data_IF_169954200949
#
_entry.id   IF_169954200949
#
_cell.length_a   1.000
_cell.length_b   1.000
_cell.length_c   1.000
_cell.angle_alpha   90.00
_cell.angle_beta   90.00
_cell.angle_gamma   90.00
#
_symmetry.space_group_name_H-M   'P 1'
#
loop_
_entity.id
_entity.type
_entity.pdbx_description
1 polymer ?
#
# COMPACT_ATOMS: atom_id res chain seq x y z
N UNK A 1 -7.66 -3.82 20.08
CA UNK A 1 -6.40 -3.47 20.55
C UNK A 1 -5.90 -1.84 20.19
N UNK A 2 -5.55 -1.23 21.05
CA UNK A 2 -4.93 0.01 20.64
C UNK A 2 -3.92 0.92 20.94
N UNK A 3 -3.10 1.41 20.32
CA UNK A 3 -1.92 1.97 19.88
C UNK A 3 -1.62 3.81 19.69
N UNK A 4 -2.88 4.27 19.41
CA UNK A 4 -2.91 5.45 18.99
C UNK A 4 -2.63 6.51 19.79
N UNK A 5 -1.54 7.26 18.79
CA UNK A 5 -0.19 8.62 19.63
C UNK A 5 0.50 7.95 20.29
N UNK A 6 1.25 6.23 20.48
CA UNK A 6 2.25 5.88 20.78
C UNK A 6 3.31 5.98 20.50
N UNK A 7 4.79 5.79 20.83
CA UNK A 7 5.92 6.88 20.58
C UNK A 7 6.62 5.23 20.47
N UNK A 8 6.56 4.70 19.56
CA UNK A 8 8.21 3.83 19.54
C UNK A 8 9.66 4.20 19.45
N UNK A 9 10.37 4.25 20.44
CA UNK A 9 11.75 5.61 20.16
C UNK A 9 12.51 4.65 19.20
N UNK A 10 13.84 3.88 19.82
CA UNK A 10 14.84 3.98 18.83
C UNK A 10 14.97 2.13 18.89
N UNK A 11 15.31 1.55 18.35
CA UNK A 11 15.39 0.19 17.97
C UNK A 11 14.67 -0.60 16.73
N UNK A 12 14.37 -1.53 16.54
CA UNK A 12 13.08 -2.56 16.15
C UNK A 12 11.97 -2.15 16.68
N UNK A 13 10.67 -2.05 16.23
CA UNK A 13 9.65 -2.76 16.70
C UNK A 13 8.43 -3.84 15.84
N UNK A 14 9.25 -5.05 16.49
CA UNK A 14 8.53 -6.91 16.15
C UNK A 14 7.16 -6.68 16.94
N UNK A 15 6.46 -6.67 15.72
CA UNK A 15 5.60 -7.73 15.89
C UNK A 15 5.17 -9.20 15.10
N UNK A 16 6.35 -9.65 14.39
CA UNK A 16 6.09 -11.03 13.48
C UNK A 16 4.97 -12.01 14.58
N UNK A 17 4.20 -12.55 14.20
CA UNK A 17 3.12 -13.81 14.19
C UNK A 17 2.09 -13.37 15.28
N UNK A 18 2.15 -11.81 15.34
CA UNK A 18 0.82 -11.24 16.24
C UNK A 18 -0.31 -11.88 15.56
N UNK A 19 -1.58 -12.13 16.28
CA UNK A 19 -2.91 -12.45 15.92
C UNK A 19 -2.91 -11.28 17.22
N UNK A 20 -3.84 -9.88 16.55
CA UNK A 20 -4.90 -9.19 17.11
C UNK A 20 -6.28 -9.23 17.33
N UNK A 21 -6.23 -10.75 17.11
CA UNK A 21 -7.72 -11.01 16.84
C UNK A 21 -9.03 -10.12 16.51
N UNK A 22 -10.29 -10.35 16.78
CA UNK A 22 -11.56 -9.37 15.41
C UNK A 22 -11.84 -8.66 15.67
N UNK A 23 -11.30 -7.63 17.35
CA UNK A 23 -11.36 -6.38 17.42
C UNK A 23 -10.34 -5.38 16.08
N UNK A 24 -11.14 -4.12 16.67
CA UNK A 24 -10.27 -2.83 16.17
C UNK A 24 -9.04 -3.25 16.11
N UNK A 25 -7.95 -2.91 15.74
CA UNK A 25 -6.51 -2.54 16.25
C UNK A 25 -6.04 -1.03 15.47
N UNK A 26 -5.84 0.04 15.78
CA UNK A 26 -5.45 1.11 15.59
C UNK A 26 -4.06 1.55 16.01
N UNK A 27 -3.44 2.15 15.51
CA UNK A 27 -1.66 2.92 15.46
C UNK A 27 -2.14 4.41 14.88
N UNK A 28 -2.96 4.78 14.96
CA UNK A 28 -3.21 6.23 14.51
C UNK A 28 -2.79 6.92 15.14
N UNK A 29 -2.00 7.78 14.21
CA UNK A 29 -1.11 8.99 14.78
C UNK A 29 0.11 8.62 15.61
N UNK A 30 0.59 6.87 15.67
CA UNK A 30 1.69 6.82 16.28
C UNK A 30 2.68 7.14 15.67
N UNK A 31 4.09 7.17 15.79
CA UNK A 31 5.49 7.42 15.48
C UNK A 31 6.32 5.82 15.38
N UNK A 32 6.78 5.77 14.94
CA UNK A 32 8.31 5.03 14.76
C UNK A 32 9.26 5.54 14.82
N UNK A 33 9.78 5.45 15.28
CA UNK A 33 11.62 6.93 15.16
C UNK A 33 12.57 6.03 14.37
N UNK A 34 13.20 5.24 14.62
CA UNK A 34 14.10 4.23 14.17
C UNK A 34 14.17 3.00 14.40
N UNK A 35 14.42 2.56 13.30
CA UNK A 35 14.94 1.04 13.15
C UNK A 35 13.39 0.36 12.36
N UNK A 36 13.60 -0.94 12.18
CA UNK A 36 12.76 -1.54 11.26
C UNK A 36 11.33 -1.79 12.27
N UNK A 37 9.96 -1.73 11.50
CA UNK A 37 8.84 -1.94 12.00
C UNK A 37 8.32 -3.28 11.14
N UNK A 38 8.45 -3.88 12.20
CA UNK A 38 7.83 -5.38 11.42
C UNK A 38 6.29 -6.25 11.81
N UNK A 39 5.49 -6.23 11.11
CA UNK A 39 4.45 -6.80 11.15
C UNK A 39 4.45 -8.13 10.14
N UNK A 40 5.47 -9.19 10.06
CA UNK A 40 5.22 -10.18 9.16
C UNK A 40 4.67 -11.27 9.82
N UNK A 41 3.45 -11.75 9.10
CA UNK A 41 2.82 -12.81 9.38
C UNK A 41 1.48 -12.81 10.42
N UNK A 42 1.48 -11.35 10.86
CA UNK A 42 0.46 -10.64 11.27
C UNK A 42 -1.01 -11.05 11.17
N UNK A 43 -1.92 -11.31 11.97
CA UNK A 43 -3.73 -11.18 11.65
C UNK A 43 -4.56 -10.33 12.59
N UNK A 44 -4.85 -9.43 11.71
CA UNK A 44 -5.51 -8.22 12.31
C UNK A 44 -7.26 -8.22 12.45
N UNK A 45 -7.67 -9.61 11.86
CA UNK A 45 -9.31 -9.53 12.19
C UNK A 45 -9.67 -9.32 11.47
N UNK A 46 -11.31 -9.30 11.82
CA UNK A 46 -12.24 -8.96 11.20
C UNK A 46 -12.64 -7.28 10.88
N UNK A 47 -12.02 -6.46 12.04
CA UNK A 47 -12.49 -5.45 12.93
C UNK A 47 -11.35 -4.03 11.89
N UNK A 48 -12.02 -3.40 12.37
CA UNK A 48 -10.99 -1.97 11.57
C UNK A 48 -9.37 -2.17 11.72
N UNK A 49 -8.58 -2.16 10.88
CA UNK A 49 -7.31 -2.00 11.08
C UNK A 49 -6.72 -0.27 10.41
N UNK A 50 -6.43 0.32 11.39
CA UNK A 50 -5.81 1.92 11.41
C UNK A 50 -4.66 2.61 11.73
N UNK A 51 -3.82 2.59 10.47
CA UNK A 51 -2.97 3.19 10.43
C UNK A 51 -2.92 4.58 10.59
N UNK A 52 -4.14 5.19 10.12
CA UNK A 52 -4.13 6.31 9.64
C UNK A 52 -2.58 7.49 10.52
N UNK A 53 -2.43 8.54 9.64
CA UNK A 53 -1.12 9.14 10.13
C UNK A 53 -0.24 9.12 10.91
N UNK A 54 -0.04 7.02 10.64
CA UNK A 54 1.24 6.73 11.29
C UNK A 54 2.72 7.70 10.73
N UNK A 55 3.52 7.77 11.05
CA UNK A 55 5.20 8.39 10.74
C UNK A 55 5.87 7.06 11.22
N UNK A 56 6.33 6.50 10.36
CA UNK A 56 7.38 5.00 9.94
C UNK A 56 8.31 6.15 9.62
N UNK A 57 9.45 5.90 10.04
CA UNK A 57 10.99 6.85 9.70
C UNK A 57 11.74 6.06 9.24
N UNK A 58 13.00 5.74 8.43
CA UNK A 58 13.50 5.28 7.08
C UNK A 58 14.38 3.88 7.49
N UNK A 59 13.40 3.03 8.33
CA UNK A 59 13.81 2.02 8.28
C UNK A 59 12.64 0.94 7.24
N UNK A 60 12.54 -0.09 7.09
CA UNK A 60 11.71 -1.20 6.65
C UNK A 60 10.80 -1.61 7.51
N UNK A 61 9.56 -0.67 6.64
CA UNK A 61 8.19 -1.34 7.10
C UNK A 61 7.85 -2.94 6.21
N UNK A 62 7.51 -4.03 7.48
CA UNK A 62 7.34 -5.35 6.17
C UNK A 62 6.06 -5.90 6.91
N UNK A 63 5.04 -5.85 5.93
CA UNK A 63 3.75 -6.65 6.28
C UNK A 63 3.50 -7.66 5.85
N UNK A 64 4.74 -8.34 4.88
CA UNK A 64 4.65 -9.55 4.15
C UNK A 64 3.96 -10.79 4.94
N UNK A 65 3.39 -11.53 4.06
CA UNK A 65 2.19 -12.46 4.93
C UNK A 65 1.15 -12.08 5.31
N UNK A 66 1.23 -10.73 5.76
CA UNK A 66 -0.11 -10.59 7.05
C UNK A 66 -1.74 -10.59 6.02
N UNK A 67 -2.91 -10.91 6.64
CA UNK A 67 -3.71 -11.47 6.97
C UNK A 67 -4.61 -9.77 7.68
N UNK A 68 -5.04 -8.76 6.83
CA UNK A 68 -5.72 -7.92 6.98
C UNK A 68 -7.84 -8.21 7.72
N UNK A 69 -8.03 -9.53 7.04
CA UNK A 69 -9.58 -9.75 6.97
C UNK A 69 -10.11 -9.00 6.34
N UNK A 70 -11.97 -9.04 6.90
CA UNK A 70 -12.82 -8.67 5.94
C UNK A 70 -12.79 -6.94 6.49
N UNK A 71 -12.10 -6.57 8.05
CA UNK A 71 -12.97 -4.78 8.14
C UNK A 71 -12.10 -3.97 7.23
N UNK A 72 -12.42 -2.56 7.44
CA UNK A 72 -11.38 -1.47 6.89
C UNK A 72 -10.49 -1.24 6.68
N UNK A 73 -9.38 -1.06 5.95
CA UNK A 73 -7.81 -0.97 6.53
C UNK A 73 -7.64 0.82 5.88
N UNK A 74 -7.00 1.35 6.85
CA UNK A 74 -6.77 2.66 6.66
C UNK A 74 -5.66 3.37 6.86
N UNK A 75 -4.80 3.71 6.29
CA UNK A 75 -3.61 3.78 5.70
C UNK A 75 -3.31 5.51 5.60
N UNK A 76 -4.55 6.35 5.07
CA UNK A 76 -4.57 7.58 5.38
C UNK A 76 -3.70 8.71 5.35
N UNK A 77 -3.22 9.14 4.62
CA UNK A 77 -1.90 10.05 5.69
C UNK A 77 -1.18 10.27 5.94
N UNK A 78 -0.58 8.53 5.92
CA UNK A 78 0.53 7.20 6.61
C UNK A 78 1.95 8.32 6.08
N UNK A 79 2.86 7.97 6.67
CA UNK A 79 4.32 8.60 6.40
C UNK A 79 5.25 7.90 6.21
N UNK A 80 5.62 7.02 5.27
CA UNK A 80 6.86 6.16 5.37
C UNK A 80 8.40 6.62 4.92
N UNK A 81 9.20 6.67 5.76
CA UNK A 81 10.81 7.41 5.28
C UNK A 81 11.18 7.17 4.26
N UNK A 82 12.61 7.00 4.34
CA UNK A 82 13.77 6.16 3.01
C UNK A 82 13.98 4.87 3.41
N UNK A 83 12.91 4.08 4.07
CA UNK A 83 13.49 2.43 3.77
C UNK A 83 12.53 1.97 2.56
N UNK A 84 12.29 0.20 2.77
CA UNK A 84 11.52 -0.57 1.65
C UNK A 84 10.38 -0.69 2.67
N UNK A 85 8.97 -0.68 1.78
CA UNK A 85 7.57 -0.52 2.16
C UNK A 85 7.28 -1.76 1.46
N UNK A 86 7.16 -3.33 2.59
CA UNK A 86 6.68 -4.50 2.07
C UNK A 86 5.18 -4.64 2.20
N UNK A 87 4.48 -4.99 1.70
CA UNK A 87 2.76 -5.96 1.22
C UNK A 87 3.19 -6.76 0.47
N UNK A 88 4.00 -7.60 0.46
CA UNK A 88 4.24 -8.63 -0.65
C UNK A 88 3.42 -9.93 0.22
N UNK A 89 2.47 -10.64 -0.63
CA UNK A 89 1.82 -11.74 -0.28
C UNK A 89 0.73 -11.09 1.37
N UNK A 90 0.11 -10.07 1.24
CA UNK A 90 -0.65 -9.59 1.81
C UNK A 90 -2.01 -10.40 1.52
N UNK A 91 -3.17 -10.66 2.31
CA UNK A 91 -4.15 -11.02 2.13
C UNK A 91 -5.22 -9.82 2.65
N UNK A 92 -5.48 -9.10 2.09
CA UNK A 92 -6.43 -7.38 2.38
C UNK A 92 -8.17 -8.04 2.41
N UNK A 93 -8.33 -9.03 2.39
CA UNK A 93 -9.35 -9.46 2.48
C UNK A 93 -10.69 -9.11 1.74
N UNK A 94 -12.12 -8.71 2.51
CA UNK A 94 -12.96 -7.64 1.89
C UNK A 94 -12.64 -6.47 2.50
N UNK A 95 -13.45 -5.47 1.88
CA UNK A 95 -13.70 -4.30 3.15
C UNK A 95 -12.91 -3.28 2.14
N UNK A 96 -13.14 -2.13 2.42
CA UNK A 96 -12.52 -0.75 1.70
C UNK A 96 -10.85 -0.66 1.99
N UNK A 97 -10.00 -0.76 1.12
CA UNK A 97 -8.43 -0.68 1.67
C UNK A 97 -8.12 1.04 1.43
N UNK A 98 -8.04 1.86 2.24
CA UNK A 98 -7.66 3.24 2.05
C UNK A 98 -5.94 3.65 2.41
N UNK A 99 -5.55 4.18 0.76
CA UNK A 99 -4.27 4.64 0.99
C UNK A 99 -4.04 5.78 0.55
N UNK A 100 -5.16 6.32 0.73
CA UNK A 100 -5.16 7.61 0.02
C UNK A 100 -3.91 8.60 0.77
N UNK A 101 -3.50 9.33 0.18
CA UNK A 101 -2.71 10.61 0.47
C UNK A 101 -1.17 9.97 1.82
N UNK A 102 -1.11 8.68 0.70
CA UNK A 102 0.73 8.15 1.85
C UNK A 102 1.56 8.86 0.79
N UNK A 103 2.46 8.91 1.53
CA UNK A 103 3.96 9.71 1.35
C UNK A 103 4.67 7.67 1.23
N UNK A 104 5.05 7.40 0.51
CA UNK A 104 5.91 6.41 0.93
C UNK A 104 7.33 6.54 0.55
N UNK A 105 7.90 7.48 1.20
CA UNK A 105 9.48 8.20 0.77
C UNK A 105 10.08 7.29 -0.81
N UNK A 106 11.24 7.77 -0.55
CA UNK A 106 12.21 7.24 -1.71
C UNK A 106 12.97 5.61 -1.72
N UNK A 107 12.36 4.76 -0.99
CA UNK A 107 12.81 3.55 -0.87
C UNK A 107 11.63 2.61 -1.59
N UNK A 108 11.71 1.36 -1.88
CA UNK A 108 11.04 0.82 -2.73
C UNK A 108 9.60 0.05 -2.22
N UNK A 109 8.63 -0.17 -2.80
CA UNK A 109 7.47 0.07 -2.75
C UNK A 109 6.94 -1.63 -3.06
N UNK A 110 6.24 -2.46 -2.38
CA UNK A 110 6.29 -3.65 -3.09
C UNK A 110 4.82 -4.15 -2.61
N UNK A 111 3.71 -4.92 -3.39
CA UNK A 111 2.66 -4.95 -3.08
C UNK A 111 2.37 -6.69 -4.10
N UNK A 112 3.64 -7.03 -4.36
CA UNK A 112 3.95 -8.65 -5.04
C UNK A 112 2.73 -9.58 -4.87
N UNK A 113 2.30 -10.32 -5.58
CA UNK A 113 1.43 -11.22 -5.06
C UNK A 113 0.32 -11.50 -4.39
N UNK A 114 -0.12 -9.57 -3.88
CA UNK A 114 -0.92 -9.61 -2.78
C UNK A 114 -2.20 -9.29 -3.85
N UNK A 115 -3.52 -9.82 -2.62
CA UNK A 115 -4.76 -9.86 -2.58
C UNK A 115 -5.69 -9.60 -1.97
N UNK A 116 -6.12 -8.75 -2.95
CA UNK A 116 -7.90 -7.81 -2.45
C UNK A 116 -9.06 -8.52 -2.74
N UNK A 117 -9.47 -9.06 -1.82
CA UNK A 117 -10.74 -9.80 -2.20
C UNK A 117 -11.68 -9.09 -2.98
N UNK A 118 -12.06 -7.85 -2.22
CA UNK A 118 -13.36 -7.23 -2.34
C UNK A 118 -13.42 -5.78 -1.67
N UNK A 119 -14.15 -5.00 -2.30
CA UNK A 119 -14.19 -3.41 -1.68
C UNK A 119 -12.94 -2.33 -2.08
N UNK A 120 -13.51 -1.50 -2.55
CA UNK A 120 -13.10 -0.25 -3.19
C UNK A 120 -11.48 0.16 -2.56
N UNK A 121 -10.38 0.31 -3.47
CA UNK A 121 -8.81 0.42 -2.75
C UNK A 121 -8.70 1.77 -3.03
N UNK A 122 -8.05 2.73 -2.81
CA UNK A 122 -7.67 3.74 -3.50
C UNK A 122 -5.98 4.36 -2.54
N UNK A 123 -6.01 4.51 -3.56
CA UNK A 123 -4.16 5.31 -3.62
C UNK A 123 -4.12 7.03 -3.92
N UNK A 124 -5.83 7.08 -4.00
CA UNK A 124 -5.90 8.37 -4.63
C UNK A 124 -4.51 9.57 -3.56
N UNK A 125 -4.28 10.77 -4.85
CA UNK A 125 -3.10 11.45 -3.98
C UNK A 125 -1.78 11.25 -3.36
N UNK A 126 -1.87 9.56 -3.58
CA UNK A 126 -0.40 9.12 -2.94
C UNK A 126 1.09 9.36 -3.98
N UNK A 127 1.98 10.19 -3.23
CA UNK A 127 3.11 9.61 -3.52
C UNK A 127 3.86 9.10 -3.47
N UNK A 128 4.49 8.02 -4.27
CA UNK A 128 5.48 6.97 -4.34
C UNK A 128 6.71 6.99 -4.11
N UNK A 129 6.77 8.19 -4.33
CA UNK A 129 8.87 8.63 -4.46
C UNK A 129 9.06 8.49 -5.18
N UNK A 130 10.46 8.16 -5.06
CA UNK A 130 11.97 7.90 -5.68
C UNK A 130 12.13 6.18 -5.96
N UNK A 131 11.85 4.81 -5.44
CA UNK A 131 12.07 3.81 -5.32
C UNK A 131 11.14 2.75 -6.64
N UNK A 132 11.40 1.75 -6.66
CA UNK A 132 10.94 0.83 -7.63
C UNK A 132 9.49 0.51 -7.02
N UNK A 133 8.25 0.76 -7.45
CA UNK A 133 6.92 0.11 -7.08
C UNK A 133 6.35 -0.82 -7.97
N UNK A 134 6.13 -1.89 -7.06
CA UNK A 134 5.77 -3.44 -7.47
C UNK A 134 4.44 -3.92 -7.38
N UNK A 135 3.51 -3.84 -8.53
CA UNK A 135 2.41 -4.65 -8.11
C UNK A 135 2.05 -5.54 -8.80
N UNK A 136 3.26 -6.62 -9.37
CA UNK A 136 3.17 -7.72 -9.95
C UNK A 136 2.32 -8.72 -9.30
N UNK A 137 1.59 -9.24 -10.06
CA UNK A 137 0.91 -10.78 -9.52
C UNK A 137 -0.47 -10.11 -8.48
N UNK A 138 -0.85 -8.88 -8.83
CA UNK A 138 -1.63 -8.27 -7.63
C UNK A 138 -2.99 -8.60 -7.93
N UNK A 139 -3.81 -9.25 -6.98
CA UNK A 139 -5.20 -9.57 -7.41
C UNK A 139 -5.50 -8.12 -6.74
N UNK A 140 -6.20 -7.17 -7.49
CA UNK A 140 -7.17 -6.10 -7.13
C UNK A 140 -8.63 -6.68 -6.78
N UNK A 141 -9.09 -7.65 -6.86
CA UNK A 141 -10.55 -8.14 -6.83
C UNK A 141 -11.22 -7.31 -7.96
N UNK A 142 -12.56 -7.62 -7.58
CA UNK A 142 -13.95 -7.57 -8.35
C UNK A 142 -14.29 -5.96 -8.55
N UNK A 143 -13.38 -4.93 -7.43
CA UNK A 143 -13.88 -3.70 -7.54
C UNK A 143 -13.02 -2.85 -7.87
N UNK A 144 -12.64 -1.29 -7.78
CA UNK A 144 -12.21 -0.80 -8.68
C UNK A 144 -10.63 -0.41 -7.49
N UNK A 145 -9.56 -0.25 -8.37
CA UNK A 145 -8.47 0.39 -7.68
C UNK A 145 -7.83 1.51 -8.33
N UNK A 146 -8.13 2.77 -7.55
CA UNK A 146 -7.57 4.19 -8.32
C UNK A 146 -6.35 4.25 -7.36
N UNK A 147 -5.67 5.46 -8.21
CA UNK A 147 -4.59 5.45 -8.41
C UNK A 147 -4.46 7.58 -8.97
N UNK A 148 -5.75 8.04 -8.85
CA UNK A 148 -5.96 9.31 -9.62
C UNK A 148 -5.08 9.83 -8.46
N UNK A 149 -4.72 11.07 -9.84
CA UNK A 149 -3.65 12.19 -8.52
C UNK A 149 -2.50 11.51 -8.06
N UNK A 150 -1.97 10.27 -7.90
CA UNK A 150 -0.86 9.88 -7.81
C UNK A 150 0.03 10.21 -8.35
N UNK A 151 1.33 10.33 -7.55
CA UNK A 151 2.99 10.51 -8.09
C UNK A 151 3.76 9.49 -7.92
N UNK A 152 4.21 9.43 -9.36
CA UNK A 152 5.73 7.95 -9.70
C UNK A 152 6.51 8.57 -9.63
N UNK A 153 7.67 8.67 -9.44
CA UNK A 153 9.26 9.79 -9.63
C UNK A 153 10.20 9.36 -10.64
N UNK A 154 10.68 8.23 -10.20
CA UNK A 154 12.08 7.89 -10.62
C UNK A 154 12.42 6.30 -10.73
N UNK A 155 11.75 5.35 -10.09
CA UNK A 155 11.70 4.10 -10.07
C UNK A 155 10.75 3.42 -11.05
N UNK A 156 11.21 2.21 -11.45
CA UNK A 156 10.05 1.66 -12.40
C UNK A 156 8.66 1.24 -11.84
N UNK A 157 7.96 0.96 -12.51
CA UNK A 157 6.37 0.75 -12.34
C UNK A 157 5.77 -0.93 -12.50
N UNK A 158 5.77 -1.67 -11.78
CA UNK A 158 5.38 -2.81 -12.60
C UNK A 158 3.72 -3.00 -11.76
N UNK A 159 2.85 -3.21 -12.76
CA UNK A 159 1.43 -3.80 -12.83
C UNK A 159 1.89 -5.13 -13.68
N UNK A 160 2.71 -5.73 -13.95
CA UNK A 160 2.54 -7.27 -15.03
C UNK A 160 2.09 -7.88 -14.29
N UNK A 161 1.49 -9.08 -14.73
CA UNK A 161 0.32 -9.94 -14.29
C UNK A 161 -0.69 -9.73 -13.52
N UNK A 162 -0.83 -8.83 -13.10
CA UNK A 162 -2.22 -8.33 -12.34
C UNK A 162 -3.62 -8.52 -12.99
N UNK A 163 -4.22 -8.90 -11.77
CA UNK A 163 -5.59 -8.74 -12.70
C UNK A 163 -6.56 -7.73 -11.25
N UNK A 164 -7.40 -6.78 -12.77
CA UNK A 164 -8.30 -6.12 -11.76
C UNK A 164 -9.69 -5.70 -12.65
N UNK A 165 -10.60 -5.58 -11.93
CA UNK A 165 -12.19 -5.16 -12.71
C UNK A 165 -11.50 -3.86 -13.45
N UNK A 166 -10.99 -2.45 -12.30
CA UNK A 166 -10.70 -1.24 -12.99
C UNK A 166 -9.73 -0.66 -12.60
N UNK A 167 -8.40 -0.19 -13.05
CA UNK A 167 -7.85 0.58 -12.75
C UNK A 167 -7.74 1.97 -13.15
N UNK A 168 -7.67 3.25 -12.25
CA UNK A 168 -7.82 4.41 -12.38
C UNK A 168 -6.82 4.85 -12.07
N UNK A 169 -6.19 6.03 -13.43
CA UNK A 169 -5.02 6.51 -12.80
C UNK A 169 -5.15 8.43 -13.61
N UNK A 170 -6.33 8.81 -13.20
CA UNK A 170 -6.51 9.93 -13.38
C UNK A 170 -5.69 11.26 -12.90
N UNK A 171 -5.21 11.98 -13.88
CA UNK A 171 -4.51 13.67 -13.29
C UNK A 171 -3.01 12.38 -12.73
N UNK A 172 -2.58 11.42 -13.18
CA UNK A 172 -1.53 11.30 -12.62
C UNK A 172 -0.88 11.99 -12.97
N UNK A 173 1.11 12.15 -12.30
CA UNK A 173 2.38 12.14 -12.97
C UNK A 173 3.15 10.99 -12.93
N UNK A 174 3.43 11.06 -14.07
CA UNK A 174 4.26 9.48 -14.77
C UNK A 174 5.37 9.63 -15.40
N UNK A 175 6.43 10.54 -13.77
CA UNK A 175 7.84 10.32 -14.41
C UNK A 175 8.78 9.57 -15.15
N UNK A 176 8.20 8.09 -14.63
CA UNK A 176 8.89 7.22 -15.28
C UNK A 176 8.55 6.00 -16.06
N UNK A 177 9.24 4.86 -16.56
CA UNK A 177 8.51 3.74 -17.21
C UNK A 177 7.68 3.05 -15.97
N UNK A 178 6.56 2.66 -16.85
CA UNK A 178 5.23 2.33 -16.13
C UNK A 178 5.02 1.19 -17.34
N UNK A 179 4.90 -0.01 -16.22
CA UNK A 179 4.31 -1.58 -17.10
C UNK A 179 2.90 -1.69 -16.83
N UNK A 180 1.81 -1.57 -17.36
CA UNK A 180 0.59 -2.28 -17.73
C UNK A 180 0.03 -3.29 -18.03
N UNK A 181 1.23 -3.96 -17.94
CA UNK A 181 0.64 -5.57 -19.28
C UNK A 181 -0.26 -6.14 -18.15
N UNK A 182 -1.02 -6.27 -17.78
CA UNK A 182 -2.27 -6.52 -16.66
C UNK A 182 -2.78 -8.17 -17.28
N UNK A 183 -2.70 -8.87 -16.75
CA UNK A 183 -3.72 -10.36 -17.45
C UNK A 183 -4.83 -10.01 -17.54
N UNK A 184 -5.94 -9.18 -16.93
CA UNK A 184 -6.79 -8.91 -16.91
C UNK A 184 -7.13 -7.52 -16.07
N UNK A 185 -7.61 -6.85 -17.38
CA UNK A 185 -8.61 -5.02 -16.66
C UNK A 185 -9.84 -5.03 -17.55
N UNK A 186 -10.90 -4.86 -16.76
CA UNK A 186 -12.12 -4.25 -17.34
C UNK A 186 -12.49 -3.25 -17.87
N UNK A 187 -11.60 -2.02 -17.29
CA UNK A 187 -11.62 -0.61 -17.84
C UNK A 187 -10.00 -0.18 -17.22
N UNK A 188 -9.39 0.73 -18.07
CA UNK A 188 -8.25 1.46 -17.64
C UNK A 188 -8.71 2.76 -17.98
N UNK A 189 -8.60 3.74 -17.00
CA UNK A 189 -8.70 4.83 -17.61
C UNK A 189 -6.77 5.58 -17.08
N UNK A 190 -7.27 6.32 -18.03
CA UNK A 190 -4.99 7.41 -17.93
C UNK A 190 -5.56 8.91 -18.68
N UNK A 191 -7.04 8.97 -18.28
CA UNK A 191 -7.24 10.84 -18.78
C UNK A 191 -6.62 11.51 -18.07
N UNK A 192 -6.02 12.63 -18.65
CA UNK A 192 -5.60 13.78 -17.98
C UNK A 192 -4.24 13.35 -17.16
N UNK A 193 -3.48 11.87 -17.06
CA UNK A 193 -2.27 11.72 -16.72
C UNK A 193 -1.10 12.38 -17.58
N UNK A 194 -0.03 13.44 -17.00
CA UNK A 194 1.25 13.45 -17.19
C UNK A 194 2.01 12.07 -17.48
N UNK A 195 2.40 11.95 -18.66
CA UNK A 195 3.64 10.94 -19.01
C UNK A 195 4.27 11.44 -19.52
N UNK A 196 5.90 11.03 -19.17
CA UNK A 196 7.09 11.40 -19.06
C UNK A 196 7.84 10.55 -20.16
N UNK A 197 8.08 9.13 -19.76
CA UNK A 197 8.59 8.05 -20.05
C UNK A 197 7.26 7.04 -20.68
N UNK A 198 7.46 5.52 -20.86
CA UNK A 198 7.64 4.84 -21.16
C UNK A 198 5.89 4.20 -21.04
N UNK A 199 5.23 4.22 -20.93
CA UNK A 199 3.86 3.02 -20.55
C UNK A 199 3.71 2.04 -21.96
N UNK A 200 3.70 0.95 -21.14
CA UNK A 200 3.71 -0.55 -21.96
C UNK A 200 2.39 -0.99 -21.18
N UNK A 201 1.52 -1.22 -22.54
CA UNK A 201 0.13 -1.85 -22.14
C UNK A 201 -0.22 -3.51 -22.61
#
# INVERSE_FOLDING_TARGET
VNFSKAYFGKGDADFQFVDFGNGNVTFEESKFHFGNVIFVNCTFGNGTTNFKKVTFNDGKVDFHFSQFGEGHKIFDQTVFGGGEVDFKRCDFGAGKTDFRRIHFGDGNVTFEESIFTSGKISFKSSDFGHGEVNFHMVNFGADSAIFDNAKFWTGNVSFYHSISSQLSFIECELETFVDLRVDKCGYLDLTDCINRDIIEL
#
